data_IF_337832048209
#
_entry.id   IF_337832048209
#
_cell.length_a   1.000
_cell.length_b   1.000
_cell.length_c   1.000
_cell.angle_alpha   90.00
_cell.angle_beta   90.00
_cell.angle_gamma   90.00
#
_symmetry.space_group_name_H-M   'P 1'
#
loop_
_entity.id
_entity.type
_entity.pdbx_description
1 polymer ?
#
# COMPACT_ATOMS: atom_id res chain seq x y z
N UNK A 1 24.50 -12.75 -11.73
CA UNK A 1 24.97 -11.11 -12.37
C UNK A 1 23.48 -10.48 -12.23
N UNK A 2 23.63 -9.60 -11.19
CA UNK A 2 22.37 -8.37 -10.80
C UNK A 2 22.38 -7.80 -12.14
N UNK A 3 21.19 -7.65 -12.98
CA UNK A 3 21.14 -7.18 -14.07
C UNK A 3 21.32 -5.03 -13.63
N UNK A 4 22.19 -4.82 -14.26
CA UNK A 4 22.86 -3.06 -13.77
C UNK A 4 21.60 -2.11 -14.25
N UNK A 5 20.10 -1.88 -13.62
CA UNK A 5 19.48 -1.57 -13.35
C UNK A 5 19.50 -0.23 -13.93
N UNK A 6 19.43 0.88 -14.95
CA UNK A 6 19.28 2.11 -14.67
C UNK A 6 19.17 2.84 -13.42
N UNK A 7 19.94 3.64 -12.55
CA UNK A 7 19.54 3.80 -11.62
C UNK A 7 18.79 5.35 -11.70
N UNK A 8 17.74 5.34 -12.25
CA UNK A 8 17.16 6.28 -12.40
C UNK A 8 16.57 7.10 -10.79
N UNK A 9 17.00 8.00 -10.76
CA UNK A 9 16.37 8.36 -9.61
C UNK A 9 15.07 8.25 -9.31
N UNK A 10 14.24 7.46 -8.92
CA UNK A 10 12.71 8.11 -9.08
C UNK A 10 12.12 8.98 -8.22
N UNK A 11 11.49 9.76 -8.57
CA UNK A 11 10.88 11.02 -7.45
C UNK A 11 9.93 10.36 -6.55
N UNK A 12 9.91 10.71 -5.53
CA UNK A 12 8.88 10.03 -4.49
C UNK A 12 7.31 9.54 -5.14
N UNK A 13 6.76 8.88 -5.15
CA UNK A 13 5.93 8.20 -6.17
C UNK A 13 4.67 8.91 -5.26
N UNK A 14 3.64 8.77 -5.29
CA UNK A 14 1.97 9.46 -4.78
C UNK A 14 1.71 8.27 -3.68
N UNK A 15 2.09 6.79 -4.49
CA UNK A 15 1.83 5.62 -3.10
C UNK A 15 2.77 4.89 -3.94
N UNK A 16 3.01 3.83 -2.91
CA UNK A 16 3.67 2.62 -2.92
C UNK A 16 2.32 1.43 -2.73
N UNK A 17 2.13 0.46 -3.59
CA UNK A 17 0.87 -0.71 -3.57
C UNK A 17 1.87 -2.43 -2.78
N UNK A 18 1.28 -2.53 -1.90
CA UNK A 18 1.77 -3.83 -1.14
C UNK A 18 1.14 -4.58 -1.12
N UNK A 19 1.19 -5.94 -1.55
CA UNK A 19 0.58 -7.13 -1.35
C UNK A 19 0.06 -7.45 0.49
N UNK A 20 -0.45 -7.40 1.02
CA UNK A 20 -0.61 -7.61 2.65
C UNK A 20 -1.06 -9.39 2.87
N UNK A 21 -0.17 -10.28 3.78
CA UNK A 21 -0.52 -11.33 4.60
C UNK A 21 -0.69 -10.63 5.56
N UNK A 22 0.34 -11.23 6.48
CA UNK A 22 0.84 -10.81 7.83
C UNK A 22 1.27 -9.42 8.26
N UNK A 23 1.54 -8.58 6.95
CA UNK A 23 1.85 -7.28 7.41
C UNK A 23 3.19 -7.42 6.92
N UNK A 24 4.09 -8.98 7.16
CA UNK A 24 5.47 -8.22 7.07
C UNK A 24 5.99 -7.07 5.80
N UNK A 25 5.68 -7.37 4.81
CA UNK A 25 6.24 -6.21 3.90
C UNK A 25 5.48 -5.03 3.79
N UNK A 26 4.62 -4.80 3.95
CA UNK A 26 3.71 -3.25 4.35
C UNK A 26 4.61 -3.07 5.65
N UNK A 27 4.92 -3.50 6.73
CA UNK A 27 5.91 -3.06 7.55
C UNK A 27 7.73 -2.58 7.52
N UNK A 28 7.85 -3.65 6.79
CA UNK A 28 9.12 -2.84 6.08
C UNK A 28 9.21 -1.96 5.02
N UNK A 29 8.36 -1.93 4.34
CA UNK A 29 8.29 -1.02 3.08
C UNK A 29 7.74 0.41 3.72
N UNK A 30 6.82 0.65 4.72
CA UNK A 30 6.61 1.30 5.59
C UNK A 30 8.02 2.22 6.71
N UNK A 31 8.37 1.14 7.17
CA UNK A 31 9.72 1.63 8.15
C UNK A 31 10.90 1.60 7.12
N UNK A 32 11.01 1.66 5.69
CA UNK A 32 11.79 2.11 4.79
C UNK A 32 11.58 2.97 4.54
N UNK A 33 10.69 3.63 4.07
CA UNK A 33 10.29 4.85 3.60
C UNK A 33 10.29 5.95 4.67
N UNK A 34 10.16 5.79 6.30
CA UNK A 34 10.22 6.93 7.29
C UNK A 34 11.41 7.18 7.37
N UNK A 35 12.48 5.84 6.94
CA UNK A 35 13.78 6.11 7.40
C UNK A 35 14.57 7.13 6.16
N UNK A 36 13.91 6.25 5.25
CA UNK A 36 14.29 7.47 3.96
C UNK A 36 13.97 9.15 4.08
N UNK A 37 12.63 9.33 4.65
CA UNK A 37 11.99 10.59 5.08
C UNK A 37 13.54 11.08 5.93
N UNK A 38 13.51 10.47 7.12
CA UNK A 38 15.03 11.09 7.84
C UNK A 38 16.02 11.71 8.22
N UNK A 39 16.79 10.49 6.88
CA UNK A 39 18.06 10.57 6.03
C UNK A 39 17.92 12.33 5.95
N UNK A 40 17.02 12.93 5.40
CA UNK A 40 17.48 14.50 4.37
C UNK A 40 17.21 14.86 5.97
N UNK A 41 16.97 14.82 7.37
CA UNK A 41 17.34 16.09 7.86
C UNK A 41 18.32 16.02 9.25
N UNK A 42 19.79 15.28 8.81
CA UNK A 42 20.03 14.75 10.26
C UNK A 42 21.50 15.82 9.60
N UNK A 43 21.40 16.42 8.64
CA UNK A 43 22.38 17.42 8.76
C UNK A 43 22.42 18.32 9.55
N UNK A 44 23.69 18.25 10.36
CA UNK A 44 24.24 19.57 11.24
C UNK A 44 24.41 20.69 10.64
N UNK A 45 23.99 21.87 10.70
CA UNK A 45 23.61 23.13 9.94
C UNK A 45 24.77 23.56 9.65
N UNK A 46 25.19 23.40 9.24
CA UNK A 46 26.72 24.34 8.72
C UNK A 46 25.89 25.18 7.58
N UNK A 47 26.58 26.92 7.86
CA UNK A 47 25.98 27.94 7.72
C UNK A 47 26.01 28.16 5.59
N UNK A 48 26.68 26.86 5.26
CA UNK A 48 27.00 26.88 3.66
C UNK A 48 25.95 26.40 2.79
N UNK A 49 24.90 26.79 2.78
CA UNK A 49 23.66 26.02 2.26
C UNK A 49 23.81 26.21 0.48
N UNK A 50 24.56 24.65 0.20
CA UNK A 50 24.23 24.11 -0.95
C UNK A 50 23.04 23.84 -1.77
N UNK A 51 22.16 24.06 -2.64
CA UNK A 51 20.84 24.44 -3.45
C UNK A 51 20.72 23.05 -3.49
N UNK A 52 21.54 22.01 -3.45
CA UNK A 52 21.62 20.68 -3.72
C UNK A 52 21.38 19.42 -2.57
N UNK A 53 21.84 20.16 -1.94
CA UNK A 53 21.46 19.64 -0.72
C UNK A 53 20.04 20.07 0.30
N UNK A 54 19.73 21.10 -0.13
CA UNK A 54 18.33 21.39 0.50
C UNK A 54 17.51 20.72 -0.61
N UNK A 55 17.62 20.31 -1.71
CA UNK A 55 16.56 20.12 -2.65
C UNK A 55 16.90 18.20 -2.62
N UNK A 56 17.91 17.97 -2.07
CA UNK A 56 17.87 16.37 -1.43
C UNK A 56 17.10 16.19 -0.27
N UNK A 57 17.36 16.87 0.36
CA UNK A 57 16.38 16.84 1.85
C UNK A 57 14.70 17.40 1.56
N UNK A 58 14.36 17.90 0.55
CA UNK A 58 13.38 18.08 0.55
C UNK A 58 13.06 16.66 -0.18
N UNK A 59 13.56 16.18 -1.31
CA UNK A 59 13.11 14.99 -1.82
C UNK A 59 12.91 13.65 -0.53
N UNK A 60 13.76 13.59 0.16
CA UNK A 60 13.80 12.71 1.64
C UNK A 60 12.64 12.95 1.89
N UNK A 61 12.39 14.30 2.94
CA UNK A 61 10.71 14.15 3.08
C UNK A 61 9.57 14.20 2.68
N UNK A 62 9.59 14.50 1.52
CA UNK A 62 8.53 13.76 0.53
C UNK A 62 8.12 12.38 -0.03
N UNK A 63 9.09 11.29 0.48
CA UNK A 63 9.42 9.85 0.61
C UNK A 63 8.22 9.61 1.55
N UNK A 64 8.42 10.62 2.55
CA UNK A 64 7.30 10.42 4.01
C UNK A 64 6.26 10.75 3.86
N UNK A 65 5.99 11.18 2.67
CA UNK A 65 4.78 11.60 2.37
C UNK A 65 4.08 10.35 1.54
N UNK A 66 4.48 9.16 0.95
CA UNK A 66 3.89 8.56 -0.34
C UNK A 66 2.83 7.72 0.55
N UNK A 67 2.10 7.25 -0.07
CA UNK A 67 0.34 6.50 0.92
C UNK A 67 1.08 5.05 0.52
N UNK A 68 0.62 4.40 1.72
CA UNK A 68 0.90 3.08 1.47
C UNK A 68 -0.12 2.25 1.10
N UNK A 69 -0.70 1.82 -0.21
CA UNK A 69 -2.05 0.64 -0.48
C UNK A 69 -1.92 -0.41 -0.27
N UNK A 70 -2.54 -0.85 0.85
CA UNK A 70 -2.45 -2.26 1.63
C UNK A 70 -3.19 -3.07 0.64
N UNK A 71 -3.12 -4.01 -0.76
CA UNK A 71 -3.88 -4.49 -1.56
C UNK A 71 -4.10 -5.85 -0.66
N UNK A 72 -5.03 -6.21 -0.55
CA UNK A 72 -5.86 -7.60 -0.28
C UNK A 72 -6.46 -8.01 -1.20
N UNK A 73 -7.15 -9.95 -1.25
CA UNK A 73 -7.74 -10.31 -1.81
C UNK A 73 -9.32 -10.67 -1.11
N UNK A 74 -11.02 -10.61 -1.31
CA UNK A 74 -11.97 -10.73 -0.84
C UNK A 74 -11.96 -11.78 0.54
N UNK A 75 -11.34 -12.80 -0.07
CA UNK A 75 -11.07 -14.03 0.52
C UNK A 75 -10.14 -14.44 1.58
N UNK A 76 -9.43 -13.14 1.25
CA UNK A 76 -7.80 -13.27 2.46
C UNK A 76 -7.59 -11.76 3.03
N UNK A 77 -8.53 -11.18 3.40
CA UNK A 77 -8.65 -9.74 3.94
C UNK A 77 -8.43 -9.57 5.13
N UNK A 78 -7.86 -9.86 5.91
CA UNK A 78 -7.64 -9.91 7.35
C UNK A 78 -6.84 -8.47 7.76
N UNK A 79 -6.29 -7.96 6.95
CA UNK A 79 -5.79 -6.43 7.06
C UNK A 79 -6.97 -5.91 7.11
N UNK A 80 -7.61 -5.96 6.09
CA UNK A 80 -8.75 -4.79 5.84
C UNK A 80 -9.57 -4.61 6.66
N UNK A 81 -10.25 -5.95 7.09
CA UNK A 81 -11.19 -6.22 8.37
C UNK A 81 -10.69 -5.56 9.54
N UNK A 82 -9.38 -5.86 10.00
CA UNK A 82 -8.60 -5.02 11.29
C UNK A 82 -8.57 -3.62 11.10
N UNK A 83 -8.54 -3.29 9.76
CA UNK A 83 -8.12 -1.19 9.60
C UNK A 83 -9.63 -0.98 9.42
N UNK A 84 -10.49 -1.84 9.10
CA UNK A 84 -12.24 -0.91 9.09
C UNK A 84 -12.12 -0.78 10.53
N UNK A 85 -11.59 -1.44 12.01
CA UNK A 85 -11.65 -0.94 13.45
C UNK A 85 -11.13 0.46 14.09
N UNK A 86 -9.89 0.60 12.75
CA UNK A 86 -9.38 1.19 13.82
C UNK A 86 -7.73 0.39 14.19
N UNK A 87 -7.99 -0.73 14.02
CA UNK A 87 -7.13 -1.02 15.26
C UNK A 87 -7.62 -1.35 16.56
N UNK A 88 -9.03 -1.31 16.76
CA UNK A 88 -9.52 -1.86 17.78
C UNK A 88 -9.81 -3.47 18.05
N UNK A 89 -10.13 -3.88 16.79
CA UNK A 89 -10.55 -5.13 17.24
C UNK A 89 -9.57 -6.08 16.07
N UNK A 90 -9.27 -7.27 16.36
CA UNK A 90 -8.00 -8.14 15.73
C UNK A 90 -8.30 -9.59 15.64
N UNK A 91 -9.35 -9.72 14.98
CA UNK A 91 -10.37 -11.14 14.68
C UNK A 91 -9.63 -11.67 13.79
N UNK A 92 -9.93 -13.17 14.00
CA UNK A 92 -9.49 -13.98 13.03
C UNK A 92 -10.61 -14.38 12.22
N UNK A 93 -10.16 -14.11 10.93
CA UNK A 93 -11.11 -14.74 9.45
C UNK A 93 -11.70 -16.42 9.92
N UNK A 94 -12.65 -16.32 9.74
CA UNK A 94 -12.99 -17.57 9.68
C UNK A 94 -12.62 -18.91 8.93
N UNK A 95 -12.21 -18.38 7.35
CA UNK A 95 -11.68 -18.95 6.45
C UNK A 95 -10.87 -18.19 5.99
N UNK A 96 -9.74 -18.72 4.72
CA UNK A 96 -9.06 -18.61 3.63
C UNK A 96 -9.75 -19.12 2.20
N UNK A 97 -10.68 -17.62 1.22
CA UNK A 97 -11.30 -18.59 0.35
C UNK A 97 -10.78 -18.26 -1.01
N UNK A 98 -9.40 -17.13 -0.67
CA UNK A 98 -9.26 -16.60 -2.02
C UNK A 98 -7.84 -17.40 -2.79
N UNK A 99 -8.12 -17.38 -4.39
CA UNK A 99 -7.00 -17.90 -4.76
C UNK A 99 -5.40 -17.38 -4.38
N UNK A 100 -5.60 -16.38 -3.88
CA UNK A 100 -4.50 -15.67 -3.83
C UNK A 100 -3.87 -16.98 -2.37
N UNK A 101 -3.38 -17.87 -2.32
CA UNK A 101 -2.80 -18.48 -1.06
C UNK A 101 -1.70 -17.91 -0.72
N UNK A 102 -0.72 -17.00 -0.91
CA UNK A 102 0.44 -16.45 -0.54
C UNK A 102 -0.04 -15.15 0.51
N UNK A 103 -1.36 -14.60 0.33
CA UNK A 103 -2.05 -13.78 0.79
C UNK A 103 -2.78 -14.70 2.46
N UNK A 104 -2.76 -15.81 2.56
CA UNK A 104 -3.28 -16.40 3.14
C UNK A 104 -3.02 -16.68 4.74
N UNK A 105 -3.31 -15.13 5.11
CA UNK A 105 -3.22 -14.57 6.97
C UNK A 105 -4.57 -14.93 7.46
N UNK A 106 -5.30 -15.75 8.10
CA UNK A 106 -6.52 -15.97 9.29
C UNK A 106 -6.53 -14.69 9.80
N UNK A 107 -5.26 -13.84 10.25
CA UNK A 107 -4.76 -12.61 11.47
C UNK A 107 -3.76 -11.77 11.08
N UNK A 108 -3.54 -10.78 10.84
CA UNK A 108 -2.23 -9.96 10.89
C UNK A 108 -1.63 -10.08 12.02
N UNK A 109 -0.55 -9.68 11.58
CA UNK A 109 0.58 -9.57 13.11
C UNK A 109 0.08 -8.26 13.34
N UNK A 110 0.42 -8.64 14.82
CA UNK A 110 0.00 -7.58 16.28
C UNK A 110 0.81 -6.15 15.57
N UNK A 111 2.17 -6.26 15.01
CA UNK A 111 2.64 -5.19 14.43
C UNK A 111 2.39 -4.16 13.13
N UNK A 112 1.56 -4.62 12.42
CA UNK A 112 0.55 -4.37 11.28
C UNK A 112 -0.39 -3.87 11.98
N UNK A 113 -1.18 -4.47 12.88
CA UNK A 113 -2.26 -3.58 13.43
C UNK A 113 -1.69 -2.58 14.39
N UNK A 114 -0.27 -2.38 14.63
CA UNK A 114 -0.21 -0.99 15.69
C UNK A 114 0.28 0.20 14.48
N UNK A 115 0.45 -0.27 12.88
CA UNK A 115 0.45 0.95 12.52
C UNK A 115 -0.91 1.37 12.03
N UNK A 116 -2.27 1.07 12.09
CA UNK A 116 -3.29 1.40 11.89
C UNK A 116 -3.09 1.99 13.09
N UNK A 117 -3.75 1.61 14.21
CA UNK A 117 -4.06 2.07 15.77
C UNK A 117 -3.13 3.49 16.11
N UNK A 118 -1.83 3.32 15.83
CA UNK A 118 -0.99 4.50 16.13
C UNK A 118 -0.84 5.32 14.52
N UNK A 119 -1.05 5.16 13.67
CA UNK A 119 -1.52 6.01 12.27
C UNK A 119 0.26 6.47 12.43
N UNK A 120 0.77 5.40 12.49
CA UNK A 120 1.89 5.99 12.25
C UNK A 120 3.03 5.30 10.82
N UNK A 121 2.06 5.74 9.56
CA UNK A 121 2.54 5.62 8.59
C UNK A 121 2.14 7.05 7.82
N UNK A 122 3.23 7.69 7.24
CA UNK A 122 3.10 8.74 7.01
C UNK A 122 2.51 9.49 6.19
N UNK A 123 2.50 9.06 5.06
CA UNK A 123 1.73 9.14 3.70
C UNK A 123 0.34 8.74 3.68
N UNK A 124 -0.01 8.09 5.04
CA UNK A 124 -1.46 7.59 5.30
C UNK A 124 -1.16 6.08 4.66
N UNK A 125 -2.38 5.17 4.94
CA UNK A 125 -2.48 4.14 4.77
C UNK A 125 -3.62 3.79 4.33
N UNK A 126 -3.40 3.02 3.03
CA UNK A 126 -5.00 2.67 2.51
C UNK A 126 -5.37 1.23 2.00
N UNK A 127 -6.28 0.44 2.90
CA UNK A 127 -6.75 -0.88 2.60
C UNK A 127 -7.54 -1.00 1.52
N UNK A 128 -7.03 -1.73 0.36
CA UNK A 128 -8.15 -2.08 -0.49
C UNK A 128 -7.95 -3.42 -0.56
N UNK A 129 -9.26 -3.95 -1.09
CA UNK A 129 -9.86 -5.14 -1.31
C UNK A 129 -10.23 -4.99 -2.70
N UNK A 130 -9.30 -6.25 -3.61
CA UNK A 130 -9.86 -6.45 -4.58
C UNK A 130 -10.79 -8.14 -4.64
N UNK A 131 -11.37 -8.39 -5.89
CA UNK A 131 -11.84 -9.64 -6.30
C UNK A 131 -10.53 -10.47 -6.85
N UNK A 132 -10.67 -11.63 -6.27
CA UNK A 132 -9.82 -12.88 -6.69
C UNK A 132 -9.55 -12.42 -8.75
N UNK A 133 -11.05 -12.46 -9.39
CA UNK A 133 -10.96 -12.65 -10.75
C UNK A 133 -9.98 -11.05 -10.99
N UNK A 134 -10.03 -10.10 -9.94
CA UNK A 134 -9.74 -8.82 -10.54
C UNK A 134 -8.16 -8.74 -10.38
N UNK A 135 -7.65 -9.81 -9.65
CA UNK A 135 -6.27 -10.02 -9.22
C UNK A 135 -5.44 -10.67 -10.08
N UNK A 136 -6.44 -12.05 -10.93
CA UNK A 136 -5.95 -12.60 -11.69
C UNK A 136 -6.02 -11.92 -13.21
N UNK A 137 -6.78 -10.47 -13.61
CA UNK A 137 -6.58 -9.71 -14.28
C UNK A 137 -5.43 -8.90 -13.89
N UNK A 138 -5.14 -8.40 -12.98
CA UNK A 138 -4.01 -8.01 -13.16
C UNK A 138 -2.25 -8.91 -12.94
N UNK A 139 -2.84 -9.69 -12.71
CA UNK A 139 -1.51 -11.07 -13.14
C UNK A 139 -1.35 -11.34 -15.01
N UNK A 140 -2.69 -11.12 -15.55
CA UNK A 140 -2.94 -11.49 -17.22
C UNK A 140 -2.39 -10.47 -17.51
N UNK A 141 -2.30 -9.18 -16.95
CA UNK A 141 -1.82 -7.37 -17.58
C UNK A 141 -0.45 -7.96 -17.68
N UNK A 142 0.29 -8.03 -16.64
CA UNK A 142 1.84 -8.04 -16.79
C UNK A 142 2.30 -8.80 -17.29
N UNK A 143 1.70 -10.27 -17.77
CA UNK A 143 1.91 -11.50 -18.39
C UNK A 143 1.70 -10.97 -20.13
N UNK A 144 1.01 -10.20 -20.25
CA UNK A 144 1.01 -9.36 -21.65
C UNK A 144 1.82 -8.63 -22.01
N UNK A 145 2.08 -7.52 -21.07
CA UNK A 145 2.50 -6.38 -21.34
C UNK A 145 4.19 -6.58 -21.56
N UNK A 146 4.34 -7.04 -20.18
CA UNK A 146 5.52 -7.29 -19.88
C UNK A 146 6.34 -8.85 -20.06
N UNK A 147 5.54 -9.54 -20.30
CA UNK A 147 6.20 -11.17 -20.65
C UNK A 147 6.65 -11.72 -19.25
N UNK A 148 6.03 -11.38 -18.15
CA UNK A 148 6.30 -11.57 -16.79
C UNK A 148 5.12 -12.33 -16.26
N UNK A 149 5.03 -14.08 -15.70
CA UNK A 149 4.01 -14.22 -14.81
C UNK A 149 4.37 -13.85 -13.49
N UNK A 150 2.97 -13.44 -12.71
CA UNK A 150 3.15 -13.35 -11.20
C UNK A 150 2.14 -14.14 -10.27
N UNK A 151 2.29 -14.55 -9.52
CA UNK A 151 1.16 -15.07 -8.48
C UNK A 151 0.13 -13.79 -8.17
N UNK A 152 -0.64 -15.02 -7.76
CA UNK A 152 -2.20 -13.65 -7.84
C UNK A 152 -2.14 -12.60 -6.47
N UNK A 153 -1.51 -12.81 -5.72
CA UNK A 153 -1.01 -11.63 -4.72
C UNK A 153 -0.44 -10.72 -5.23
N UNK A 154 0.47 -10.60 -6.09
CA UNK A 154 1.14 -9.67 -6.74
C UNK A 154 -0.12 -9.00 -8.00
N UNK A 155 -0.54 -10.15 -8.61
CA UNK A 155 -1.87 -9.03 -9.58
C UNK A 155 -2.67 -8.40 -8.62
N UNK A 156 -3.13 -8.79 -7.42
CA UNK A 156 -3.96 -7.99 -6.16
C UNK A 156 -3.30 -6.25 -6.16
N UNK A 157 -2.04 -6.10 -5.57
CA UNK A 157 -1.28 -5.64 -6.06
C UNK A 157 -1.20 -4.44 -6.97
N UNK A 158 -1.27 -5.41 -8.29
CA UNK A 158 -1.27 -4.31 -10.06
C UNK A 158 -2.66 -3.52 -9.84
N UNK A 159 -3.99 -4.64 -9.70
CA UNK A 159 -5.12 -4.33 -9.57
C UNK A 159 -5.72 -3.39 -8.85
N UNK A 160 -5.71 -3.40 -7.67
CA UNK A 160 -5.74 -2.68 -6.22
C UNK A 160 -4.97 -1.23 -6.69
N UNK A 161 -3.79 -1.15 -6.65
CA UNK A 161 -3.16 0.18 -6.93
C UNK A 161 -3.69 0.71 -8.47
N UNK A 162 -3.91 0.13 -9.13
CA UNK A 162 -4.92 0.64 -10.35
C UNK A 162 -6.11 1.22 -10.15
N UNK A 163 -6.68 0.52 -9.38
CA UNK A 163 -8.17 1.24 -8.73
C UNK A 163 -7.96 2.43 -8.05
N UNK A 164 -7.08 2.25 -7.04
CA UNK A 164 -6.61 3.30 -6.18
C UNK A 164 -5.72 4.89 -7.17
N UNK A 165 -5.15 4.51 -8.09
CA UNK A 165 -4.69 5.83 -8.64
C UNK A 165 -5.49 6.09 -9.72
N UNK A 166 -6.61 5.21 -10.30
CA UNK A 166 -7.91 5.96 -10.64
C UNK A 166 -8.74 7.07 -9.71
N UNK A 167 -8.74 6.05 -8.52
CA UNK A 167 -9.60 7.53 -7.44
C UNK A 167 -8.89 8.47 -7.19
N UNK A 168 -7.79 8.31 -7.60
CA UNK A 168 -6.87 9.73 -6.70
C UNK A 168 -6.15 10.65 -7.84
N UNK A 169 -6.73 10.30 -9.15
CA UNK A 169 -5.63 10.97 -10.11
C UNK A 169 -6.68 12.00 -10.81
N UNK A 170 -7.65 12.82 -9.93
CA UNK A 170 -8.67 13.70 -9.64
C UNK A 170 -8.04 14.72 -8.77
N UNK A 171 -7.35 14.27 -8.13
CA UNK A 171 -6.87 15.23 -6.39
C UNK A 171 -5.62 15.63 -6.14
N UNK A 172 -5.60 16.83 -6.27
CA UNK A 172 -3.95 17.81 -5.41
C UNK A 172 -4.76 17.82 -3.92
N UNK A 173 -4.55 16.95 -3.23
CA UNK A 173 -4.87 17.26 -1.62
C UNK A 173 -6.11 17.27 -1.12
N UNK A 174 -6.55 16.33 -0.21
CA UNK A 174 -7.48 16.58 0.50
C UNK A 174 -8.11 14.73 0.98
N UNK A 175 -7.53 14.03 2.48
CA UNK A 175 -7.80 13.06 2.79
C UNK A 175 -9.35 13.51 3.03
N UNK A 176 -10.86 12.30 2.05
CA UNK A 176 -11.74 12.10 2.05
C UNK A 176 -11.73 10.61 2.04
N UNK A 177 -12.20 9.79 3.06
CA UNK A 177 -12.27 8.55 3.36
C UNK A 177 -13.53 8.12 2.29
N UNK A 178 -13.73 7.61 1.56
CA UNK A 178 -14.47 7.02 0.38
C UNK A 178 -15.83 6.20 1.09
N UNK A 179 -16.61 6.32 1.54
CA UNK A 179 -17.92 5.70 1.96
C UNK A 179 -18.14 4.41 0.93
N UNK A 180 -18.20 3.45 0.75
CA UNK A 180 -18.80 2.01 -0.29
C UNK A 180 -20.54 2.52 -0.15
N UNK A 181 -20.79 2.59 -1.41
CA UNK A 181 -22.43 2.72 -1.76
C UNK A 181 -23.21 1.75 -1.07
N UNK A 182 -24.08 2.52 -0.58
CA UNK A 182 -25.09 2.13 0.19
C UNK A 182 -26.09 0.87 -0.31
N UNK A 183 -26.02 -0.67 -0.14
CA UNK A 183 -26.94 -1.62 -0.97
C UNK A 183 -28.30 -1.24 -0.94
N UNK A 184 -28.53 -0.73 -1.92
CA UNK A 184 -30.25 -0.47 -2.12
C UNK A 184 -30.79 -1.62 -1.62
N UNK A 185 -31.65 -1.77 -0.56
CA UNK A 185 -32.60 -2.33 -0.42
C UNK A 185 -33.53 -2.44 -1.20
N UNK A 186 -33.31 -3.77 -1.89
CA UNK A 186 -35.16 -4.20 -2.68
C UNK A 186 -36.11 -4.00 -1.87
N UNK A 187 -37.06 -3.29 -1.88
CA UNK A 187 -38.13 -3.17 -0.84
C UNK A 187 -39.07 -5.16 -1.78
N UNK A 188 -39.07 -5.97 -0.44
CA UNK A 188 -40.25 -7.34 -0.73
C UNK A 188 -40.93 -6.50 -0.57
N UNK A 189 -41.84 -7.29 -2.04
CA UNK A 189 -43.22 -7.55 -1.90
C UNK A 189 -43.93 -8.14 -1.32
#
# INVERSE_FOLDING_TARGET
MVADWPRTRLSPPAAVVVSVRGGGLLLGTARGLARAAAAGGDGDGGDDGDATAAAAATTAAAWGRTTHVAAETNGAASFAAMAATGGAAHDTLPAITSLASSLSAVRVAVAARTLVRDASVGGGLTPVVVLDRAAVEGCVALAVEQRVLVEVACGAAVAGGLGWAAAHRGGGGGGGMVTPPRRRQRGGK
#
